data_IF_301197749706
#
_entry.id   IF_301197749706
#
_cell.length_a   1.000
_cell.length_b   1.000
_cell.length_c   1.000
_cell.angle_alpha   90.00
_cell.angle_beta   90.00
_cell.angle_gamma   90.00
#
_symmetry.space_group_name_H-M   'P 1'
#
loop_
_entity.id
_entity.type
_entity.pdbx_description
1 polymer ?
#
# COMPACT_ATOMS: atom_id res chain seq x y z
N UNK A 1 -25.99 -33.80 17.11
CA UNK A 1 -26.56 -33.17 15.88
C UNK A 1 -26.43 -31.50 16.04
N UNK A 2 -26.12 -31.12 17.23
CA UNK A 2 -25.97 -29.80 17.04
C UNK A 2 -24.75 -29.17 16.75
N UNK A 3 -23.58 -29.90 17.17
CA UNK A 3 -22.18 -29.87 16.95
C UNK A 3 -21.97 -29.26 15.04
N UNK A 4 -22.20 -30.69 15.07
CA UNK A 4 -22.25 -30.81 13.15
C UNK A 4 -22.94 -29.69 12.45
N UNK A 5 -24.31 -29.11 13.10
CA UNK A 5 -24.76 -27.62 12.24
C UNK A 5 -23.88 -26.30 12.79
N UNK A 6 -23.33 -26.71 13.41
CA UNK A 6 -22.53 -25.23 14.38
C UNK A 6 -21.27 -25.48 13.28
N UNK A 7 -20.85 -25.99 13.69
CA UNK A 7 -19.68 -26.61 12.51
C UNK A 7 -19.39 -26.44 10.80
N UNK A 8 -20.93 -26.73 10.48
CA UNK A 8 -20.92 -26.26 9.17
C UNK A 8 -21.59 -25.13 8.92
N UNK A 9 -22.18 -24.27 9.29
CA UNK A 9 -22.37 -22.67 9.56
C UNK A 9 -20.64 -21.92 9.90
N UNK A 10 -19.83 -22.60 10.88
CA UNK A 10 -18.64 -21.72 10.86
C UNK A 10 -18.30 -21.81 9.57
N UNK A 11 -18.06 -23.21 9.14
CA UNK A 11 -17.11 -23.81 7.51
C UNK A 11 -17.90 -22.81 6.42
N UNK A 12 -19.22 -22.61 6.16
CA UNK A 12 -20.00 -22.05 5.02
C UNK A 12 -19.93 -20.20 5.65
N UNK A 13 -19.95 -19.69 6.73
CA UNK A 13 -19.29 -18.54 7.51
C UNK A 13 -17.92 -17.94 6.69
N UNK A 14 -17.21 -18.96 7.23
CA UNK A 14 -15.36 -19.04 6.52
C UNK A 14 -14.95 -18.97 5.36
N UNK A 15 -16.27 -19.73 4.66
CA UNK A 15 -16.00 -19.71 2.75
C UNK A 15 -16.83 -17.81 2.39
N UNK A 16 -17.50 -17.66 2.57
CA UNK A 16 -18.18 -16.90 2.74
C UNK A 16 -17.31 -15.06 2.99
N UNK A 17 -16.84 -15.43 3.81
CA UNK A 17 -16.07 -14.26 4.33
C UNK A 17 -14.95 -14.32 3.00
N UNK A 18 -14.22 -15.68 3.16
CA UNK A 18 -13.01 -15.39 1.94
C UNK A 18 -13.71 -14.91 0.46
N UNK A 19 -14.81 -14.83 0.30
CA UNK A 19 -15.27 -14.18 -1.22
C UNK A 19 -15.03 -12.82 -0.74
N UNK A 20 -15.23 -11.89 0.31
CA UNK A 20 -14.84 -10.50 0.31
C UNK A 20 -13.39 -10.48 0.42
N UNK A 21 -13.15 -8.99 -0.34
CA UNK A 21 -12.29 -9.06 -0.96
C UNK A 21 -11.55 -7.40 -0.72
N UNK A 22 -11.62 -7.44 1.10
CA UNK A 22 -11.20 -5.83 1.40
C UNK A 22 -9.55 -5.85 1.56
N UNK A 23 -9.37 -4.25 1.83
CA UNK A 23 -7.76 -3.78 1.58
C UNK A 23 -7.11 -4.21 2.44
N UNK A 24 -7.73 -5.00 4.27
CA UNK A 24 -7.32 -5.02 4.73
C UNK A 24 -8.34 -6.34 5.50
N UNK A 25 -7.88 -7.29 5.86
CA UNK A 25 -8.32 -8.61 6.41
C UNK A 25 -7.80 -9.23 7.33
N UNK A 26 -8.50 -9.21 8.82
CA UNK A 26 -8.10 -9.59 10.10
C UNK A 26 -8.13 -11.56 9.89
N UNK A 27 -6.92 -12.21 10.07
CA UNK A 27 -6.45 -13.11 10.82
C UNK A 27 -6.27 -13.47 11.97
N UNK A 28 -5.45 -14.50 11.95
CA UNK A 28 -4.48 -14.33 13.32
C UNK A 28 -3.30 -13.25 13.56
N UNK A 29 -3.40 -12.61 12.08
CA UNK A 29 -2.70 -11.51 12.05
C UNK A 29 -3.53 -9.97 10.96
N UNK A 30 -2.77 -8.86 10.62
CA UNK A 30 -3.77 -8.24 9.64
C UNK A 30 -2.78 -8.28 8.33
N UNK A 31 -3.58 -8.65 7.43
CA UNK A 31 -3.00 -9.21 5.72
C UNK A 31 -3.48 -7.65 5.46
N UNK A 32 -2.33 -6.79 4.91
CA UNK A 32 -2.81 -6.15 4.13
C UNK A 32 -2.73 -5.93 2.52
N UNK A 33 -3.73 -6.05 1.51
CA UNK A 33 -3.79 -6.78 0.18
C UNK A 33 -4.17 -5.47 -0.76
N UNK A 34 -4.27 -4.07 -0.54
CA UNK A 34 -4.40 -3.59 -1.23
C UNK A 34 -3.72 -2.82 -1.96
N UNK A 35 -2.29 -3.56 -1.78
CA UNK A 35 -1.03 -2.99 -3.02
C UNK A 35 -0.93 -4.07 -3.68
N UNK A 36 -0.67 -3.42 -5.46
CA UNK A 36 -0.31 -4.20 -6.71
C UNK A 36 0.81 -4.71 -6.29
N UNK A 37 1.10 -5.83 -7.38
CA UNK A 37 2.81 -6.28 -7.38
C UNK A 37 3.32 -5.18 -8.12
N UNK A 38 4.83 -5.56 -7.94
CA UNK A 38 5.91 -4.60 -8.66
C UNK A 38 7.14 -4.96 -8.85
N UNK A 39 8.00 -4.18 -9.10
CA UNK A 39 8.90 -4.62 -9.23
C UNK A 39 9.59 -4.83 -7.67
N UNK A 40 10.99 -5.98 -7.55
CA UNK A 40 11.30 -6.49 -6.04
C UNK A 40 11.71 -5.38 -5.45
N UNK A 41 12.07 -3.96 -5.68
CA UNK A 41 12.37 -3.08 -5.01
C UNK A 41 11.11 -2.61 -4.24
N UNK A 42 9.86 -2.42 -5.09
CA UNK A 42 8.51 -1.59 -4.57
C UNK A 42 7.93 -3.13 -3.40
N UNK A 43 8.31 -4.59 -3.56
CA UNK A 43 7.57 -5.53 -2.96
C UNK A 43 8.36 -5.69 -1.53
N UNK A 44 9.69 -5.12 -1.76
CA UNK A 44 10.47 -4.34 -0.12
C UNK A 44 10.24 -3.05 0.06
N UNK A 45 9.80 -2.84 -0.20
CA UNK A 45 9.25 -1.23 0.47
C UNK A 45 7.87 -1.20 0.85
N UNK A 46 6.95 -1.90 0.48
CA UNK A 46 5.70 -1.88 0.93
C UNK A 46 5.86 -2.86 2.72
N UNK A 47 6.31 -3.94 2.98
CA UNK A 47 6.97 -3.82 4.11
C UNK A 47 7.56 -3.07 5.44
N UNK A 48 8.46 -2.42 4.89
CA UNK A 48 9.01 -1.45 5.34
C UNK A 48 8.07 -0.07 5.48
N UNK A 49 7.32 0.47 4.21
CA UNK A 49 6.45 1.74 4.68
C UNK A 49 5.80 0.81 6.19
N UNK A 50 5.16 -0.16 6.26
CA UNK A 50 3.86 -0.76 7.03
C UNK A 50 4.72 -0.67 8.54
N UNK A 51 6.08 -1.52 8.51
CA UNK A 51 6.67 -1.07 9.70
C UNK A 51 6.94 -0.33 10.19
N UNK A 52 7.22 1.09 9.46
CA UNK A 52 7.60 2.20 9.64
C UNK A 52 6.21 2.81 10.44
N UNK A 53 5.23 2.55 9.63
CA UNK A 53 3.97 3.51 10.55
C UNK A 53 3.48 2.55 11.73
N UNK A 54 3.96 1.80 11.71
CA UNK A 54 2.74 0.53 12.86
C UNK A 54 3.91 -0.09 13.99
N UNK A 55 4.83 -0.32 13.61
CA UNK A 55 5.58 -0.80 14.88
C UNK A 55 6.59 0.34 15.92
N UNK A 56 6.22 1.22 15.92
CA UNK A 56 6.71 2.36 17.04
C UNK A 56 5.82 3.67 17.11
N UNK A 57 5.68 3.51 19.05
CA UNK A 57 4.51 4.06 19.07
C UNK A 57 4.08 5.83 18.73
N UNK A 58 4.89 6.27 18.72
CA UNK A 58 4.71 7.43 18.48
C UNK A 58 4.57 7.96 16.67
N UNK A 59 4.94 7.04 15.90
CA UNK A 59 4.44 7.13 14.42
C UNK A 59 3.18 6.09 14.21
N UNK A 60 3.14 5.29 14.93
CA UNK A 60 1.60 4.50 15.18
C UNK A 60 0.22 5.68 15.39
N UNK A 61 0.44 6.41 16.80
CA UNK A 61 -0.31 7.62 16.96
C UNK A 61 -0.24 8.79 16.09
N UNK A 62 0.54 8.96 15.45
CA UNK A 62 0.77 9.96 14.33
C UNK A 62 -0.12 9.56 12.90
N UNK A 63 0.01 8.34 12.16
CA UNK A 63 -0.80 8.03 11.84
C UNK A 63 -2.28 7.51 11.83
N UNK A 64 -2.47 7.09 12.76
CA UNK A 64 -3.86 7.27 13.62
C UNK A 64 -4.43 8.55 13.33
N UNK A 65 -3.69 9.55 13.99
CA UNK A 65 -4.72 10.93 13.70
C UNK A 65 -4.48 11.27 12.56
N UNK A 66 -3.59 11.11 11.65
CA UNK A 66 -3.92 11.66 10.02
C UNK A 66 -5.22 10.86 9.89
N UNK A 67 -5.37 9.62 9.83
CA UNK A 67 -6.43 8.81 9.44
C UNK A 67 -7.58 8.77 10.52
N UNK A 68 -7.81 9.47 11.45
CA UNK A 68 -9.06 9.66 12.03
C UNK A 68 -10.12 10.01 11.90
N UNK A 69 -10.04 11.04 11.14
CA UNK A 69 -11.52 11.76 10.46
C UNK A 69 -11.77 10.98 8.89
N UNK A 70 -11.05 10.26 9.07
CA UNK A 70 -11.81 9.58 7.15
C UNK A 70 -12.68 8.52 7.48
N UNK A 71 -13.99 8.85 6.69
CA UNK A 71 -14.80 7.88 7.12
C UNK A 71 -14.98 6.96 5.78
N UNK A 72 -15.50 5.48 6.11
CA UNK A 72 -15.39 4.68 5.10
C UNK A 72 -16.04 5.10 3.41
N UNK A 73 -17.41 6.22 3.52
CA UNK A 73 -17.40 6.73 2.21
C UNK A 73 -16.64 7.40 1.59
N UNK A 74 -15.87 8.22 2.54
CA UNK A 74 -14.77 9.17 1.86
C UNK A 74 -13.78 8.02 1.23
N UNK A 75 -13.14 6.90 1.43
CA UNK A 75 -12.62 5.93 0.63
C UNK A 75 -13.25 5.70 -0.22
N UNK A 76 -14.58 5.38 -0.21
CA UNK A 76 -15.61 4.78 -1.21
C UNK A 76 -15.41 5.90 -2.64
N UNK A 77 -15.60 7.15 -2.19
CA UNK A 77 -15.44 8.22 -2.98
C UNK A 77 -14.16 8.36 -3.56
N UNK A 78 -12.55 8.67 -2.37
CA UNK A 78 -11.40 8.45 -3.06
C UNK A 78 -10.98 7.40 -4.45
N UNK A 79 -11.64 6.67 -3.93
CA UNK A 79 -11.45 5.04 -4.99
C UNK A 79 -11.51 5.65 -6.85
N UNK A 80 -12.37 6.21 -6.84
CA UNK A 80 -12.77 6.62 -8.53
C UNK A 80 -12.35 7.97 -8.24
N UNK A 81 -11.54 8.69 -7.74
CA UNK A 81 -10.61 9.98 -7.80
C UNK A 81 -9.23 9.24 -7.67
N UNK A 82 -8.81 8.54 -6.83
CA UNK A 82 -7.88 8.18 -7.59
C UNK A 82 -7.80 7.37 -8.41
N UNK A 83 -8.18 6.36 -9.06
CA UNK A 83 -8.35 5.39 -10.49
C UNK A 83 -8.43 5.91 -11.83
N UNK A 84 -8.87 7.99 -11.53
CA UNK A 84 -8.61 8.48 -12.78
C UNK A 84 -7.38 9.57 -12.76
N UNK A 85 -6.74 9.98 -11.62
CA UNK A 85 -6.49 11.12 -11.03
C UNK A 85 -4.58 10.62 -11.03
N UNK A 86 -4.57 9.26 -9.94
CA UNK A 86 -3.63 8.90 -9.55
C UNK A 86 -2.94 9.60 -8.10
N UNK A 87 -2.05 9.61 -8.06
CA UNK A 87 -1.58 10.47 -6.80
C UNK A 87 -2.22 12.10 -6.83
N UNK A 88 -2.78 12.66 -8.04
CA UNK A 88 -3.27 14.10 -7.93
C UNK A 88 -4.81 14.25 -7.41
N UNK A 89 -5.55 12.67 -6.95
CA UNK A 89 -6.87 12.26 -6.96
C UNK A 89 -7.07 12.84 -5.42
N UNK A 90 -8.08 12.48 -4.36
CA UNK A 90 -8.81 13.18 -3.29
C UNK A 90 -9.46 12.23 -2.57
N UNK A 91 -9.03 12.64 -0.66
CA UNK A 91 -9.14 11.48 -0.01
C UNK A 91 -9.87 12.75 0.99
N UNK A 92 -10.81 12.70 1.80
CA UNK A 92 -11.70 13.09 2.41
C UNK A 92 -11.79 14.61 2.07
N UNK A 93 -11.49 15.31 1.10
CA UNK A 93 -11.19 16.47 0.34
C UNK A 93 -9.91 17.19 0.97
N UNK A 94 -8.62 16.09 0.92
CA UNK A 94 -7.33 16.08 1.16
C UNK A 94 -6.64 15.85 -0.37
N UNK A 95 -5.68 16.58 -0.38
CA UNK A 95 -4.39 16.00 -1.39
C UNK A 95 -3.94 14.74 -1.24
N UNK A 96 -4.31 13.42 -2.57
CA UNK A 96 -3.72 12.07 -2.05
C UNK A 96 -2.14 11.84 -1.91
N UNK A 97 -1.25 13.13 -2.58
CA UNK A 97 -0.11 12.87 -2.81
C UNK A 97 0.24 13.86 -1.59
N UNK A 98 0.09 14.69 -1.19
CA UNK A 98 0.35 15.27 0.53
C UNK A 98 0.03 14.29 1.01
N UNK A 99 -1.06 13.38 1.40
CA UNK A 99 -1.11 12.55 2.11
C UNK A 99 -0.50 11.26 2.08
N UNK A 100 -0.14 10.97 1.21
CA UNK A 100 1.03 9.86 0.68
C UNK A 100 2.49 10.66 1.09
N UNK A 101 2.87 11.59 0.69
CA UNK A 101 3.72 12.31 1.41
C UNK A 101 4.30 12.02 3.33
N UNK A 102 3.08 12.69 3.49
CA UNK A 102 3.16 12.24 5.32
C UNK A 102 3.21 11.05 5.57
N UNK A 103 2.31 10.39 5.14
CA UNK A 103 2.76 8.73 5.46
C UNK A 103 4.10 8.45 5.40
N UNK A 104 5.02 8.40 4.37
CA UNK A 104 5.63 8.31 4.18
C UNK A 104 7.35 8.88 5.18
N UNK A 105 6.81 10.05 5.03
CA UNK A 105 7.73 10.80 6.53
C UNK A 105 7.10 10.09 7.46
N UNK A 106 6.75 9.90 8.19
CA UNK A 106 5.90 9.31 9.22
C UNK A 106 6.84 7.75 9.11
N UNK A 107 6.60 6.84 8.77
CA UNK A 107 7.47 5.85 7.87
C UNK A 107 8.33 6.10 8.20
N UNK A 108 9.33 6.44 7.39
CA UNK A 108 10.84 7.34 7.64
C UNK A 108 11.03 7.09 9.24
N UNK A 109 10.31 8.00 10.17
CA UNK A 109 10.59 8.67 11.45
C UNK A 109 10.45 7.15 12.29
N UNK A 110 9.92 6.34 11.86
CA UNK A 110 9.29 5.00 12.64
C UNK A 110 10.48 4.43 12.47
N UNK A 111 11.27 4.00 11.10
CA UNK A 111 12.10 3.09 10.70
C UNK A 111 13.21 3.71 11.39
N UNK A 112 13.63 5.00 11.59
CA UNK A 112 14.84 5.40 12.17
C UNK A 112 14.75 5.31 13.74
N UNK A 113 13.80 5.49 14.14
CA UNK A 113 13.52 5.12 16.09
C UNK A 113 13.46 4.00 16.20
N UNK A 114 13.13 2.89 15.09
CA UNK A 114 13.44 1.47 15.84
C UNK A 114 14.66 0.94 15.81
N UNK A 115 16.12 1.79 14.51
CA UNK A 115 17.53 2.17 15.14
C UNK A 115 18.03 0.34 14.53
N UNK A 116 16.73 -0.17 14.04
CA UNK A 116 17.10 -2.22 13.01
C UNK A 116 18.17 -1.27 12.06
N UNK A 117 19.55 -1.80 11.95
CA UNK A 117 20.62 -1.53 10.94
C UNK A 117 21.21 -2.99 10.16
N UNK A 118 21.25 -3.23 8.87
CA UNK A 118 22.37 -4.42 8.57
C UNK A 118 23.71 -4.04 9.01
N UNK A 119 24.49 -5.03 8.78
CA UNK A 119 25.95 -5.23 8.90
C UNK A 119 26.73 -4.22 8.21
N UNK A 120 26.46 -3.50 7.08
CA UNK A 120 27.18 -1.82 6.98
C UNK A 120 26.52 -0.77 7.85
N UNK A 121 25.59 -1.13 8.31
CA UNK A 121 25.44 0.49 9.47
C UNK A 121 24.37 0.74 9.02
N UNK A 122 23.63 0.59 7.64
CA UNK A 122 22.51 1.26 6.67
C UNK A 122 21.37 0.83 7.49
N UNK A 123 20.35 1.77 8.17
CA UNK A 123 18.93 1.70 8.57
C UNK A 123 18.20 1.21 7.26
N UNK A 124 16.72 1.05 7.86
CA UNK A 124 15.28 0.28 6.84
C UNK A 124 15.00 1.58 5.70
N UNK A 125 15.33 2.07 6.73
CA UNK A 125 14.93 3.98 5.18
C UNK A 125 15.27 3.68 4.12
N UNK A 126 16.76 2.88 3.80
CA UNK A 126 17.00 2.73 2.09
C UNK A 126 15.49 1.91 1.68
N UNK A 127 14.96 0.96 2.27
CA UNK A 127 13.86 0.01 1.29
C UNK A 127 12.69 1.34 1.09
N UNK A 128 12.60 2.15 1.74
CA UNK A 128 11.30 3.43 0.91
C UNK A 128 11.71 4.44 -0.24
N UNK A 129 12.77 4.42 -0.67
CA UNK A 129 13.66 4.99 -2.24
C UNK A 129 12.31 5.04 -3.39
N UNK A 130 11.86 3.66 -3.35
CA UNK A 130 10.83 3.24 -4.55
C UNK A 130 10.10 4.13 -4.22
N UNK A 131 9.39 4.40 -3.06
CA UNK A 131 8.23 5.31 -2.67
C UNK A 131 8.40 6.29 -2.69
N UNK A 132 9.55 7.41 -2.24
CA UNK A 132 9.80 8.63 -2.10
C UNK A 132 10.29 8.95 -3.71
N UNK A 133 10.51 8.23 -4.76
CA UNK A 133 10.64 8.26 -6.53
C UNK A 133 9.17 8.04 -6.49
N UNK A 134 8.24 7.87 -6.57
CA UNK A 134 6.80 7.57 -7.02
C UNK A 134 6.24 9.02 -6.36
N UNK A 135 6.41 9.56 -5.34
CA UNK A 135 5.81 10.62 -4.59
C UNK A 135 6.96 11.90 -5.65
N UNK A 136 8.06 12.13 -5.48
CA UNK A 136 8.49 13.23 -5.95
C UNK A 136 8.22 13.06 -8.04
N UNK A 137 8.01 12.27 -8.38
CA UNK A 137 8.06 12.09 -9.74
C UNK A 137 6.55 12.86 -9.92
N UNK A 138 5.38 12.36 -8.97
CA UNK A 138 3.65 12.47 -9.08
C UNK A 138 3.55 11.72 -10.06
N UNK A 139 4.02 10.70 -10.43
CA UNK A 139 3.93 9.67 -11.62
C UNK A 139 3.45 8.17 -10.75
N UNK A 140 2.48 7.47 -10.86
CA UNK A 140 2.70 5.95 -10.40
C UNK A 140 3.02 5.15 -11.43
N UNK A 141 3.25 4.18 -11.12
CA UNK A 141 4.07 3.28 -12.01
C UNK A 141 3.03 2.73 -12.98
N UNK A 142 1.64 2.61 -12.88
CA UNK A 142 1.21 2.40 -14.05
C UNK A 142 0.49 3.50 -14.98
N UNK A 143 1.16 5.11 -14.68
CA UNK A 143 1.23 6.07 -15.59
C UNK A 143 2.34 5.73 -16.29
N UNK A 144 3.55 5.29 -15.50
CA UNK A 144 4.86 5.14 -16.07
C UNK A 144 4.74 4.27 -17.17
N UNK A 145 3.94 3.02 -16.71
CA UNK A 145 3.64 2.08 -17.79
C UNK A 145 2.82 2.39 -18.63
N UNK A 146 2.40 3.17 -18.62
CA UNK A 146 1.16 4.00 -19.79
C UNK A 146 1.53 4.72 -20.67
N UNK A 147 2.32 5.51 -20.53
CA UNK A 147 3.39 6.25 -21.37
C UNK A 147 4.30 5.62 -21.79
N UNK A 148 5.37 4.50 -21.36
CA UNK A 148 6.02 3.50 -22.08
C UNK A 148 5.37 2.56 -23.36
N UNK A 149 4.34 2.60 -23.06
CA UNK A 149 3.25 1.73 -24.20
C UNK A 149 2.85 2.77 -24.74
N UNK A 150 2.25 4.01 -24.98
CA UNK A 150 2.10 4.48 -26.00
C UNK A 150 3.41 5.66 -26.55
N UNK A 151 4.74 5.44 -26.22
CA UNK A 151 5.83 6.10 -27.10
C UNK A 151 6.61 5.23 -27.22
N UNK A 152 7.37 4.59 -26.25
CA UNK A 152 8.85 3.57 -26.55
C UNK A 152 8.53 2.58 -26.72
N UNK A 153 6.93 1.35 -26.30
CA UNK A 153 6.91 0.30 -26.70
C UNK A 153 5.92 0.51 -28.08
N UNK A 154 5.71 1.26 -28.76
CA UNK A 154 4.74 1.43 -29.80
C UNK A 154 3.97 0.63 -29.83
N UNK A 155 3.21 0.67 -28.66
CA UNK A 155 1.78 -0.08 -28.54
C UNK A 155 2.04 -1.35 -28.25
N UNK A 156 3.28 -1.89 -28.10
CA UNK A 156 3.20 -3.51 -28.06
C UNK A 156 3.14 -3.65 -26.28
N UNK A 157 1.75 -4.59 -25.92
CA UNK A 157 1.87 -5.05 -24.56
C UNK A 157 2.78 -5.59 -24.03
N UNK A 158 3.19 -7.06 -25.02
CA UNK A 158 4.66 -7.74 -24.52
C UNK A 158 5.66 -7.15 -23.99
N UNK A 159 6.15 -5.97 -24.56
CA UNK A 159 7.19 -5.25 -23.33
C UNK A 159 6.96 -4.94 -22.23
N UNK A 160 5.49 -4.80 -21.85
CA UNK A 160 5.47 -5.17 -19.99
C UNK A 160 6.24 -6.31 -19.53
N UNK A 161 6.36 -7.77 -19.99
CA UNK A 161 6.41 -8.40 -19.66
C UNK A 161 8.40 -8.35 -19.30
N UNK A 162 9.39 -8.23 -20.38
CA UNK A 162 10.56 -7.73 -20.65
C UNK A 162 10.92 -6.84 -19.58
N UNK A 163 10.23 -5.59 -19.48
CA UNK A 163 10.43 -4.69 -18.88
C UNK A 163 10.47 -4.62 -17.06
N UNK A 164 9.73 -5.88 -16.94
CA UNK A 164 8.90 -6.02 -15.68
C UNK A 164 9.88 -7.18 -15.04
N UNK A 165 11.21 -7.85 -15.45
CA UNK A 165 11.60 -9.37 -15.32
C UNK A 165 12.29 -8.98 -14.01
N UNK A 166 12.06 -10.05 -12.68
CA UNK A 166 12.34 -10.08 -11.46
C UNK A 166 14.20 -10.71 -11.58
#
# INVERSE_FOLDING_TARGET
HSNLRRQRQMCIRDSHITTAFPEVRLKQFLEMRGADTGPWANICALPALWVGLLYEEESLAEAESLASHITPDDVMNARLSVATNGLNGQLAGADVHKLATRLLDIATVGLRRRGICDDGGNDETGFLQPLKSIIESRKTPAEVMLELYHKDWNRDIDQVFTANQY
#
